data_IF_628666294165
#
_entry.id   IF_628666294165
#
_cell.length_a   1.000
_cell.length_b   1.000
_cell.length_c   1.000
_cell.angle_alpha   90.00
_cell.angle_beta   90.00
_cell.angle_gamma   90.00
#
_symmetry.space_group_name_H-M   'P 1'
#
loop_
_entity.id
_entity.type
_entity.pdbx_description
1 polymer ?
#
# COMPACT_ATOMS: atom_id res chain seq x y z
N UNK A 1 27.13 14.83 -13.10
CA UNK A 1 25.67 14.18 -12.53
C UNK A 1 25.43 14.77 -11.41
N UNK A 2 24.64 15.47 -10.85
CA UNK A 2 23.70 15.80 -9.74
C UNK A 2 23.06 14.87 -8.71
N UNK A 3 23.29 14.85 -7.49
CA UNK A 3 22.79 13.85 -6.73
C UNK A 3 21.02 13.48 -7.10
N UNK A 4 20.54 14.87 -7.50
CA UNK A 4 19.05 14.90 -7.70
C UNK A 4 19.05 14.24 -9.25
N UNK A 5 19.80 14.06 -10.29
CA UNK A 5 20.04 13.34 -11.46
C UNK A 5 19.93 12.04 -11.40
N UNK A 6 20.79 11.78 -10.35
CA UNK A 6 21.52 10.16 -10.05
C UNK A 6 20.18 9.30 -9.20
N UNK A 7 19.08 9.91 -8.43
CA UNK A 7 17.86 9.99 -7.47
C UNK A 7 17.09 9.57 -8.48
N UNK A 8 16.86 10.31 -9.70
CA UNK A 8 15.90 10.66 -10.79
C UNK A 8 14.85 12.01 -10.38
N UNK A 9 15.13 12.67 -9.12
CA UNK A 9 14.33 13.82 -8.88
C UNK A 9 13.90 14.71 -9.54
N UNK A 10 15.71 14.59 -10.65
CA UNK A 10 15.21 15.94 -11.94
C UNK A 10 15.93 15.04 -13.17
N UNK A 11 15.22 15.11 -13.96
CA UNK A 11 15.69 13.97 -15.00
C UNK A 11 14.57 15.12 -16.04
N UNK A 12 15.21 14.82 -17.37
CA UNK A 12 14.41 15.31 -18.68
C UNK A 12 13.08 14.10 -18.71
N UNK A 13 11.89 14.68 -19.18
CA UNK A 13 11.16 13.76 -19.10
C UNK A 13 10.80 12.90 -20.37
N UNK A 14 11.42 11.27 -20.03
CA UNK A 14 11.35 10.25 -21.23
C UNK A 14 9.43 9.98 -21.34
N UNK A 15 8.77 9.63 -20.30
CA UNK A 15 7.35 9.23 -20.40
C UNK A 15 6.44 9.66 -18.66
N UNK A 16 5.48 10.04 -19.43
CA UNK A 16 4.71 10.59 -18.05
C UNK A 16 3.44 9.66 -18.15
N UNK A 17 3.75 8.94 -16.18
CA UNK A 17 2.52 7.68 -16.02
C UNK A 17 2.22 8.04 -14.94
N UNK A 18 2.23 9.55 -13.84
CA UNK A 18 1.60 10.23 -13.39
C UNK A 18 0.14 10.54 -13.40
N UNK A 19 -0.12 10.85 -14.64
CA UNK A 19 -1.73 11.53 -14.81
C UNK A 19 -2.43 10.08 -14.88
N UNK A 20 -2.20 8.90 -15.18
CA UNK A 20 -2.65 7.92 -14.87
C UNK A 20 -2.63 7.07 -14.00
N UNK A 21 -1.63 7.36 -12.77
CA UNK A 21 -1.30 6.89 -11.45
C UNK A 21 -2.62 8.06 -10.84
N UNK A 22 -2.78 9.10 -10.62
CA UNK A 22 -3.20 10.25 -10.57
C UNK A 22 -4.97 9.93 -10.53
N UNK A 23 -5.51 9.23 -11.49
CA UNK A 23 -6.35 8.95 -11.89
C UNK A 23 -7.15 7.66 -11.63
N UNK A 24 -6.48 6.30 -11.64
CA UNK A 24 -6.67 5.62 -11.44
C UNK A 24 -6.63 5.24 -10.02
N UNK A 25 -5.49 5.52 -9.08
CA UNK A 25 -5.76 5.77 -7.75
C UNK A 25 -6.82 6.88 -7.32
N UNK A 26 -7.33 7.88 -7.47
CA UNK A 26 -8.07 8.75 -6.88
C UNK A 26 -7.08 9.72 -5.88
N UNK A 27 -6.03 10.15 -6.61
CA UNK A 27 -4.84 10.78 -5.75
C UNK A 27 -5.02 12.42 -5.57
N UNK A 28 -6.72 12.65 -6.19
CA UNK A 28 -7.08 14.08 -5.98
C UNK A 28 -8.40 13.81 -5.75
N UNK A 29 -8.58 15.02 -5.34
CA UNK A 29 -10.09 14.75 -4.31
C UNK A 29 -10.24 16.42 -4.18
N UNK A 30 -11.67 17.10 -4.83
CA UNK A 30 -11.30 18.56 -4.68
C UNK A 30 -12.10 18.91 -3.20
N UNK A 31 -13.23 17.82 -3.06
CA UNK A 31 -14.23 18.43 -1.91
C UNK A 31 -13.83 17.69 -0.65
N UNK A 32 -12.67 17.55 -0.25
CA UNK A 32 -11.85 17.03 0.76
C UNK A 32 -12.43 17.79 2.52
N UNK A 33 -13.06 16.68 3.41
CA UNK A 33 -13.67 17.27 4.92
C UNK A 33 -12.26 17.16 5.61
N UNK A 34 -12.31 18.08 6.00
CA UNK A 34 -10.93 18.40 6.94
C UNK A 34 -10.95 18.15 8.37
N UNK A 35 -12.52 18.30 9.08
CA UNK A 35 -12.49 18.08 10.33
C UNK A 35 -13.63 16.85 10.61
N UNK A 36 -14.52 16.03 9.28
CA UNK A 36 -14.23 14.69 9.54
C UNK A 36 -14.15 14.15 8.18
N UNK A 37 -12.89 13.44 8.29
CA UNK A 37 -12.18 12.88 7.13
C UNK A 37 -12.92 11.62 6.78
N UNK A 38 -13.40 11.53 5.63
CA UNK A 38 -13.79 10.33 5.35
C UNK A 38 -12.73 9.39 4.16
N UNK A 39 -11.60 10.39 3.71
CA UNK A 39 -10.54 9.65 3.14
C UNK A 39 -9.14 10.53 3.41
N UNK A 40 -8.57 9.45 3.08
CA UNK A 40 -7.00 9.88 3.49
C UNK A 40 -6.69 11.44 2.48
N UNK A 41 -7.15 11.55 1.39
CA UNK A 41 -6.73 13.05 1.17
C UNK A 41 -6.72 14.38 2.09
N UNK A 42 -7.14 14.14 3.51
CA UNK A 42 -7.34 15.14 4.16
C UNK A 42 -5.79 15.65 4.50
N UNK A 43 -4.77 14.85 4.65
CA UNK A 43 -3.69 14.52 4.76
C UNK A 43 -2.98 15.63 4.33
N UNK A 44 -3.25 16.17 3.04
CA UNK A 44 -2.90 17.18 2.06
C UNK A 44 -3.89 17.61 1.33
N UNK A 45 -4.85 18.40 2.00
CA UNK A 45 -6.18 19.48 1.68
C UNK A 45 -6.56 18.94 -0.08
N UNK A 46 -6.61 17.47 -0.35
CA UNK A 46 -6.99 17.36 -1.84
C UNK A 46 -6.06 16.02 -2.13
N UNK A 47 -4.80 15.36 -1.71
CA UNK A 47 -3.74 15.11 -1.98
C UNK A 47 -3.92 13.85 -1.32
N UNK A 48 -4.42 12.27 -1.97
CA UNK A 48 -4.26 11.44 -1.50
C UNK A 48 -2.58 10.80 -1.81
N UNK A 49 -1.39 10.75 -0.56
CA UNK A 49 -0.34 10.12 -0.93
C UNK A 49 -0.43 8.64 -1.50
N UNK A 50 0.09 8.49 -2.71
CA UNK A 50 0.11 7.70 -3.43
C UNK A 50 0.48 5.98 -2.64
N UNK A 51 1.72 5.98 -1.96
CA UNK A 51 1.98 4.80 -0.76
C UNK A 51 1.14 4.39 0.42
N UNK A 52 -0.16 5.60 0.83
CA UNK A 52 -1.13 5.11 1.68
C UNK A 52 -2.22 4.32 0.73
N UNK A 53 -2.44 5.29 -0.67
CA UNK A 53 -3.58 4.34 -1.29
C UNK A 53 -3.23 2.70 -1.76
N UNK A 54 -2.00 2.73 -2.21
CA UNK A 54 -1.28 1.16 -2.70
C UNK A 54 -1.60 0.38 -1.10
N UNK A 55 -1.07 0.71 -0.25
CA UNK A 55 -1.48 0.04 1.03
C UNK A 55 -3.30 -0.01 1.28
N UNK A 56 -3.96 0.89 0.63
CA UNK A 56 -5.42 0.54 0.99
C UNK A 56 -5.90 -0.23 -0.09
N UNK A 57 -5.11 -0.29 -0.92
CA UNK A 57 -5.51 -1.28 -2.35
C UNK A 57 -5.09 -2.61 -1.73
N UNK A 58 -4.36 -2.75 -0.91
CA UNK A 58 -3.43 -4.34 -1.01
C UNK A 58 -4.26 -4.87 0.83
N UNK A 59 -4.67 -4.23 0.95
CA UNK A 59 -5.75 -4.58 2.90
C UNK A 59 -6.71 -4.58 2.16
N UNK A 60 -7.54 -4.39 1.04
CA UNK A 60 -8.72 -5.08 0.32
C UNK A 60 -8.48 -6.79 0.05
N UNK A 61 -9.81 -7.37 0.08
CA UNK A 61 -9.91 -8.72 0.39
C UNK A 61 -9.37 -8.94 -0.96
N UNK A 62 -9.79 -8.26 -1.92
CA UNK A 62 -8.84 -8.51 -3.58
C UNK A 62 -7.66 -8.28 -4.02
N UNK A 63 -7.46 -7.77 -2.69
CA UNK A 63 -5.62 -7.86 -3.01
C UNK A 63 -5.37 -6.57 -3.87
N UNK A 64 -4.58 -6.81 -4.79
CA UNK A 64 -4.06 -5.85 -6.59
C UNK A 64 -4.83 -6.38 -7.68
N UNK A 65 -6.15 -6.71 -7.14
CA UNK A 65 -7.11 -6.94 -8.29
C UNK A 65 -7.52 -5.53 -8.97
N UNK A 66 -7.77 -5.40 -10.23
CA UNK A 66 -8.50 -5.03 -10.93
C UNK A 66 -7.31 -3.56 -11.03
N UNK A 67 -6.08 -3.30 -10.53
CA UNK A 67 -5.27 -2.31 -10.73
C UNK A 67 -3.79 -3.05 -11.22
N UNK A 68 -3.95 -4.43 -11.72
CA UNK A 68 -2.55 -4.56 -12.06
C UNK A 68 -1.92 -4.32 -12.91
N UNK A 69 -1.85 -3.48 -14.17
CA UNK A 69 -2.14 -2.50 -15.17
C UNK A 69 -1.34 -1.29 -14.87
N UNK A 70 -1.96 -0.80 -14.15
CA UNK A 70 -1.50 0.19 -13.49
C UNK A 70 -0.20 0.19 -12.38
N UNK A 71 -0.32 -0.77 -11.95
CA UNK A 71 1.13 -0.96 -11.05
C UNK A 71 2.16 -1.14 -12.04
N UNK A 72 2.19 -1.43 -13.11
CA UNK A 72 3.05 -1.93 -14.03
C UNK A 72 3.75 -0.50 -14.48
N UNK A 73 3.11 0.39 -14.30
CA UNK A 73 3.75 1.99 -14.56
C UNK A 73 4.93 2.52 -13.70
N UNK A 74 4.42 1.50 -12.10
CA UNK A 74 5.48 1.90 -11.15
C UNK A 74 6.88 1.11 -10.96
N UNK A 75 8.17 1.84 -10.67
CA UNK A 75 9.08 1.34 -10.30
C UNK A 75 9.11 0.22 -9.74
N UNK A 76 9.74 -1.00 -10.01
CA UNK A 76 9.67 -2.05 -9.36
C UNK A 76 9.00 -3.26 -9.87
N UNK A 77 8.85 -4.40 -9.32
CA UNK A 77 8.10 -5.59 -9.38
C UNK A 77 6.79 -5.72 -8.09
N UNK A 78 5.75 -5.87 -8.67
CA UNK A 78 4.71 -5.92 -7.35
C UNK A 78 4.72 -7.21 -6.98
N UNK A 79 5.10 -7.90 -5.73
CA UNK A 79 5.20 -9.17 -4.88
C UNK A 79 4.09 -9.42 -4.06
N UNK A 80 3.11 -10.65 -4.49
CA UNK A 80 1.97 -10.89 -3.55
C UNK A 80 2.53 -12.21 -3.76
N UNK A 81 3.08 -12.92 -2.19
CA UNK A 81 3.66 -14.45 -1.99
C UNK A 81 3.18 -14.72 -0.58
N UNK A 82 2.60 -15.80 -1.00
CA UNK A 82 1.86 -16.69 0.55
C UNK A 82 2.83 -17.57 0.80
N UNK A 83 3.81 -17.06 1.92
CA UNK A 83 4.56 -18.39 2.79
C UNK A 83 4.09 -19.31 3.57
N UNK A 84 4.24 -20.55 2.84
CA UNK A 84 3.74 -21.94 3.42
C UNK A 84 4.74 -22.19 4.52
N UNK A 85 4.22 -22.04 5.74
CA UNK A 85 5.03 -22.88 6.99
C UNK A 85 5.77 -23.72 7.00
N UNK A 86 6.32 -24.32 7.04
CA UNK A 86 7.01 -25.51 7.35
C UNK A 86 6.67 -26.37 8.05
N UNK A 87 6.89 -27.49 7.71
CA UNK A 87 6.13 -28.80 8.65
C UNK A 87 6.17 -28.55 10.38
N UNK A 88 7.51 -28.64 10.44
CA UNK A 88 8.00 -28.32 11.85
C UNK A 88 7.13 -27.26 13.00
N UNK A 89 6.87 -26.02 12.28
CA UNK A 89 5.98 -25.02 12.83
C UNK A 89 4.58 -25.14 13.17
N UNK A 90 3.86 -26.02 12.48
CA UNK A 90 2.25 -26.45 12.32
C UNK A 90 2.31 -27.23 13.42
N UNK A 91 3.20 -28.04 14.46
CA UNK A 91 3.36 -28.69 15.50
C UNK A 91 3.12 -27.79 17.07
N UNK A 92 3.32 -26.53 16.82
CA UNK A 92 2.70 -26.12 17.56
C UNK A 92 1.18 -25.60 17.87
N UNK A 93 0.47 -26.82 18.28
CA UNK A 93 -0.45 -25.82 19.27
C UNK A 93 -0.32 -25.53 20.42
N UNK A 94 -0.82 -24.00 19.91
CA UNK A 94 -0.69 -23.20 21.38
C UNK A 94 -1.85 -24.66 22.41
N UNK A 95 -0.91 -24.78 22.81
CA UNK A 95 -1.48 -25.16 24.27
C UNK A 95 -1.97 -24.55 25.01
N UNK A 96 -3.42 -24.61 24.82
CA UNK A 96 -4.42 -23.51 25.68
C UNK A 96 -3.42 -23.67 27.29
N UNK A 97 -2.85 -22.61 27.81
CA UNK A 97 -2.54 -21.89 28.79
C UNK A 97 -3.86 -22.07 29.36
N UNK A 98 -3.95 -22.71 30.44
CA UNK A 98 -5.36 -22.67 31.25
C UNK A 98 -5.28 -21.58 31.85
N UNK A 99 -5.68 -20.61 32.42
CA UNK A 99 -5.64 -19.32 32.75
C UNK A 99 -5.24 -19.65 34.25
N UNK A 100 -4.29 -18.63 35.21
CA UNK A 100 -3.80 -18.66 35.93
C UNK A 100 -4.71 -18.85 36.92
N UNK A 101 -5.93 -18.51 37.14
CA UNK A 101 -6.95 -18.26 37.73
C UNK A 101 -7.36 -19.73 38.84
N UNK A 102 -7.03 -20.57 38.08
CA UNK A 102 -7.51 -22.15 38.35
C UNK A 102 -6.72 -23.30 39.08
N UNK A 103 -5.15 -22.08 39.78
CA UNK A 103 -5.13 -23.33 40.59
C UNK A 103 -4.88 -22.64 42.37
N UNK A 104 -6.33 -24.01 42.62
CA UNK A 104 -6.46 -23.40 44.19
C UNK A 104 -6.50 -24.93 44.13
#
# INVERSE_FOLDING_TARGET
MTPLDTTGFLRTPTARHFPTLRKSFHLDVHDVQEQNPRDISYTYSGYAPLSVRLAQHAARPSGWRGVEEVLKLLPGPTIDEIQHLPQGLLKRKLVPTKPVWNRT
#
